data_IF_378642738892
#
_entry.id   IF_378642738892
#
_cell.length_a   1.000
_cell.length_b   1.000
_cell.length_c   1.000
_cell.angle_alpha   90.00
_cell.angle_beta   90.00
_cell.angle_gamma   90.00
#
_symmetry.space_group_name_H-M   'P 1'
#
loop_
_entity.id
_entity.type
_entity.pdbx_description
1 polymer ?
#
# COMPACT_ATOMS: atom_id res chain seq x y z
N UNK A 1 -12.94 10.35 10.80
CA UNK A 1 -12.54 11.86 10.46
C UNK A 1 -11.98 12.38 11.61
N UNK A 2 -11.49 11.64 12.79
CA UNK A 2 -11.13 12.74 13.61
C UNK A 2 -9.72 13.15 13.72
N UNK A 3 -8.92 12.36 12.68
CA UNK A 3 -7.50 13.07 11.97
C UNK A 3 -7.42 13.95 10.81
N UNK A 4 -9.18 14.44 10.60
CA UNK A 4 -8.56 15.35 9.32
C UNK A 4 -8.40 16.62 9.95
N UNK A 5 -8.64 17.08 11.24
CA UNK A 5 -8.38 18.16 12.07
C UNK A 5 -6.98 18.55 11.59
N UNK A 6 -6.17 19.62 11.60
CA UNK A 6 -4.89 19.65 11.60
C UNK A 6 -4.33 19.47 13.00
N UNK A 7 -5.01 19.76 14.07
CA UNK A 7 -4.22 19.46 15.57
C UNK A 7 -4.49 18.38 16.52
N UNK A 8 -3.83 17.80 16.28
CA UNK A 8 -4.61 16.85 17.57
C UNK A 8 -3.08 16.59 17.99
N UNK A 9 -2.86 16.87 19.49
CA UNK A 9 -1.27 16.66 20.57
C UNK A 9 -1.45 15.69 21.45
N UNK A 10 -1.77 14.60 20.61
CA UNK A 10 -1.80 12.82 21.29
C UNK A 10 -0.55 12.41 21.13
N UNK A 11 0.30 12.83 20.47
CA UNK A 11 1.48 12.52 20.42
C UNK A 11 2.51 13.18 21.06
N UNK A 12 2.12 14.30 21.87
CA UNK A 12 3.19 15.22 22.20
C UNK A 12 3.87 15.06 22.65
N UNK A 13 5.29 15.50 22.52
CA UNK A 13 6.80 14.55 23.21
C UNK A 13 7.28 13.51 23.05
N UNK A 14 6.07 12.97 21.94
CA UNK A 14 6.93 11.37 21.43
C UNK A 14 7.69 11.97 20.29
N UNK A 15 8.92 10.92 20.07
CA UNK A 15 9.66 10.91 18.63
C UNK A 15 9.30 9.56 17.80
N UNK A 16 9.64 9.96 16.51
CA UNK A 16 9.09 8.87 15.21
C UNK A 16 10.51 8.71 14.49
N UNK A 17 11.40 7.52 14.69
CA UNK A 17 12.36 7.54 13.40
C UNK A 17 11.76 6.83 12.78
N UNK A 18 11.58 7.49 11.12
CA UNK A 18 11.54 6.76 9.71
C UNK A 18 13.03 6.45 9.22
N UNK A 19 13.15 5.18 9.05
CA UNK A 19 14.15 4.90 8.33
C UNK A 19 13.90 4.77 6.97
N UNK A 20 14.57 5.34 6.01
CA UNK A 20 14.24 4.68 4.35
C UNK A 20 15.66 4.16 3.59
N UNK A 21 15.63 2.95 3.48
CA UNK A 21 16.63 2.57 2.17
C UNK A 21 15.67 2.36 1.31
N UNK A 22 14.92 2.73 0.79
CA UNK A 22 14.13 3.17 -0.64
C UNK A 22 13.64 4.94 -0.76
N UNK A 23 13.55 5.09 -1.52
CA UNK A 23 13.48 6.98 -1.43
C UNK A 23 11.74 6.71 -1.40
N UNK A 24 10.91 7.88 -0.81
CA UNK A 24 9.50 7.81 -1.25
C UNK A 24 8.94 9.33 -0.96
N UNK A 25 8.38 10.12 -1.69
CA UNK A 25 7.63 11.34 -1.73
C UNK A 25 6.95 11.08 -0.80
N UNK A 26 5.54 10.48 -0.91
CA UNK A 26 4.49 10.39 -0.13
C UNK A 26 4.72 9.66 1.26
N UNK A 27 5.43 8.72 1.14
CA UNK A 27 5.85 8.37 2.67
C UNK A 27 6.13 9.00 3.54
N UNK A 28 7.20 9.61 2.85
CA UNK A 28 7.69 10.72 3.99
C UNK A 28 7.30 11.72 4.12
N UNK A 29 6.35 12.59 3.14
CA UNK A 29 5.58 13.64 3.92
C UNK A 29 4.36 13.65 4.66
N UNK A 30 4.08 12.25 4.43
CA UNK A 30 2.31 12.24 4.85
C UNK A 30 3.00 11.58 6.25
N UNK A 31 4.03 11.07 6.56
CA UNK A 31 4.45 10.82 8.19
C UNK A 31 5.23 11.77 8.70
N UNK A 32 5.77 12.37 7.94
CA UNK A 32 6.82 13.46 8.74
C UNK A 32 5.53 14.61 8.91
N UNK A 33 4.87 15.20 7.87
CA UNK A 33 3.11 15.89 8.75
C UNK A 33 2.62 15.50 9.34
N UNK A 34 2.71 14.30 9.08
CA UNK A 34 1.40 13.07 10.61
C UNK A 34 2.05 13.32 11.57
N UNK A 35 3.21 13.27 11.93
CA UNK A 35 3.37 13.06 13.26
C UNK A 35 3.93 14.20 13.96
N UNK A 36 4.02 15.86 13.16
CA UNK A 36 3.92 16.74 13.37
C UNK A 36 2.68 17.29 13.90
N UNK A 37 1.79 17.27 13.03
CA UNK A 37 0.09 17.43 13.38
C UNK A 37 -0.35 17.13 14.56
N UNK A 38 0.05 15.71 14.97
CA UNK A 38 0.06 14.81 16.27
C UNK A 38 0.59 15.58 17.50
N UNK A 39 1.47 16.44 17.48
CA UNK A 39 2.31 17.11 18.14
C UNK A 39 3.86 16.87 18.62
N UNK A 40 4.53 15.34 17.60
CA UNK A 40 5.43 14.66 17.63
C UNK A 40 6.42 14.89 16.85
N UNK A 41 7.46 14.64 17.02
CA UNK A 41 8.65 15.09 15.71
C UNK A 41 8.77 14.01 15.32
N UNK A 42 9.31 13.94 14.05
CA UNK A 42 9.78 12.74 12.95
C UNK A 42 10.96 13.08 12.53
N UNK A 43 12.23 11.79 12.80
CA UNK A 43 13.21 12.49 12.20
C UNK A 43 13.83 11.04 11.25
N UNK A 44 14.00 12.07 10.18
CA UNK A 44 14.22 11.06 8.98
C UNK A 44 15.57 10.41 8.91
N UNK A 45 15.76 9.11 8.69
CA UNK A 45 17.04 8.61 8.08
C UNK A 45 17.12 8.38 6.22
N UNK A 46 17.98 8.41 5.91
CA UNK A 46 18.31 8.28 4.80
C UNK A 46 19.15 6.75 4.64
N UNK A 47 19.15 6.38 3.44
CA UNK A 47 20.40 4.87 3.42
C UNK A 47 21.62 4.98 3.93
N UNK A 48 22.19 6.34 4.08
CA UNK A 48 23.47 6.21 4.66
C UNK A 48 23.80 6.91 6.07
N UNK A 49 22.28 7.03 6.71
CA UNK A 49 22.60 7.53 8.03
C UNK A 49 22.42 7.10 8.94
N UNK A 50 22.84 5.58 8.91
CA UNK A 50 22.40 4.56 9.82
C UNK A 50 23.45 3.21 9.36
N UNK A 51 23.82 2.93 10.22
CA UNK A 51 24.84 1.75 10.13
C UNK A 51 23.65 0.34 9.94
N UNK A 52 22.83 0.26 10.05
CA UNK A 52 21.70 -0.74 9.69
C UNK A 52 22.07 -1.76 8.91
N UNK A 53 22.50 -3.09 9.07
CA UNK A 53 22.70 -3.81 8.45
C UNK A 53 24.27 -4.08 7.82
N UNK A 54 25.08 -2.68 8.40
CA UNK A 54 26.47 -2.84 7.43
C UNK A 54 27.31 -2.92 8.42
N UNK A 55 27.64 -2.30 10.11
CA UNK A 55 28.70 -2.38 10.93
C UNK A 55 28.18 -2.58 11.78
N UNK A 56 26.49 -2.88 12.25
CA UNK A 56 25.87 -2.71 13.35
C UNK A 56 24.22 -3.68 13.07
N UNK A 57 24.38 -5.02 13.62
CA UNK A 57 23.40 -5.56 13.83
C UNK A 57 22.01 -4.94 13.81
N UNK A 58 21.12 -5.26 13.00
CA UNK A 58 19.52 -4.99 13.14
C UNK A 58 18.59 -5.25 14.42
N UNK A 59 19.82 -6.19 15.08
CA UNK A 59 19.21 -6.64 16.37
C UNK A 59 19.61 -5.32 17.56
N UNK A 60 20.87 -4.37 17.50
CA UNK A 60 21.44 -4.16 18.39
C UNK A 60 21.14 -2.63 18.11
N UNK A 61 20.59 -1.82 16.09
CA UNK A 61 20.35 -0.92 16.02
C UNK A 61 18.69 -0.59 16.53
N UNK A 62 17.91 -2.05 17.08
CA UNK A 62 16.71 -1.96 17.84
C UNK A 62 16.55 -1.64 18.54
N UNK A 63 17.20 -1.94 19.30
CA UNK A 63 17.61 -1.87 20.84
C UNK A 63 18.26 -0.30 21.20
N UNK A 64 19.03 0.30 20.59
CA UNK A 64 19.55 1.41 20.60
C UNK A 64 18.54 2.45 20.73
N UNK A 65 18.17 2.42 19.10
CA UNK A 65 16.93 3.35 18.76
C UNK A 65 15.57 3.09 19.47
N UNK A 66 15.14 1.94 20.45
CA UNK A 66 14.05 1.82 21.19
C UNK A 66 14.79 2.58 22.63
N UNK A 67 16.06 3.62 23.09
CA UNK A 67 16.31 3.77 24.09
C UNK A 67 16.06 5.36 23.92
N UNK A 68 15.70 5.65 22.39
CA UNK A 68 15.86 7.18 22.20
C UNK A 68 14.18 7.48 21.27
N UNK A 69 13.39 6.84 20.87
CA UNK A 69 12.79 6.86 20.13
C UNK A 69 11.23 6.55 20.73
N UNK A 70 9.95 6.86 20.48
CA UNK A 70 8.85 5.96 20.95
C UNK A 70 8.42 5.28 19.88
N UNK A 71 8.46 5.76 18.37
CA UNK A 71 7.94 4.99 17.24
C UNK A 71 9.49 4.48 16.37
N UNK A 72 9.16 3.65 15.66
CA UNK A 72 9.86 3.76 14.44
C UNK A 72 8.61 2.98 12.98
N UNK A 73 9.26 4.08 12.01
CA UNK A 73 8.58 3.88 10.90
C UNK A 73 10.13 2.88 9.72
N UNK A 74 10.05 2.09 9.57
CA UNK A 74 10.86 1.56 8.00
C UNK A 74 10.26 1.41 6.81
N UNK A 75 10.57 1.71 5.80
CA UNK A 75 10.62 1.59 4.32
C UNK A 75 11.99 0.83 4.02
N UNK A 76 12.02 -0.16 3.59
CA UNK A 76 13.09 -1.15 3.10
C UNK A 76 12.89 -2.00 1.85
N UNK A 77 13.81 -3.16 1.01
CA UNK A 77 13.07 -3.60 0.57
C UNK A 77 13.37 -5.58 1.09
N UNK A 78 13.84 -5.97 1.85
CA UNK A 78 13.39 -6.85 2.68
C UNK A 78 12.68 -7.08 3.43
N UNK A 79 11.78 -7.83 3.79
CA UNK A 79 10.34 -7.81 4.77
C UNK A 79 11.17 -8.39 6.07
N UNK A 80 11.88 -9.16 5.86
CA UNK A 80 13.13 -9.64 7.09
C UNK A 80 13.45 -8.85 8.22
N UNK A 81 13.94 -7.80 7.29
CA UNK A 81 14.54 -6.38 7.99
C UNK A 81 13.34 -6.00 9.18
N UNK A 82 12.17 -5.80 8.77
CA UNK A 82 11.19 -5.02 9.45
C UNK A 82 10.30 -6.35 10.50
N UNK A 83 10.94 -7.57 10.28
CA UNK A 83 10.53 -7.96 10.88
C UNK A 83 11.22 -8.43 12.22
N UNK A 84 12.78 -8.49 11.68
CA UNK A 84 13.96 -8.30 12.96
C UNK A 84 14.24 -7.00 13.91
N UNK A 85 13.38 -5.91 13.06
CA UNK A 85 13.67 -4.93 13.77
C UNK A 85 12.62 -4.59 14.67
N UNK A 86 11.29 -5.26 14.26
CA UNK A 86 9.83 -5.54 15.13
C UNK A 86 10.28 -6.46 16.53
N UNK A 87 11.30 -7.13 16.28
CA UNK A 87 11.72 -8.86 17.12
C UNK A 87 12.44 -8.00 18.06
N UNK A 88 13.03 -7.00 18.21
CA UNK A 88 14.30 -6.79 18.76
C UNK A 88 13.99 -5.30 19.65
N UNK A 89 13.19 -4.64 18.72
CA UNK A 89 12.83 -3.03 19.25
C UNK A 89 11.53 -3.79 20.27
N UNK A 90 11.35 -2.62 21.33
CA UNK A 90 10.97 -2.28 22.75
C UNK A 90 9.66 -1.49 22.59
N UNK A 91 9.72 -0.99 21.53
CA UNK A 91 8.91 0.34 20.75
C UNK A 91 8.12 -0.14 19.57
N UNK A 92 7.44 0.39 19.14
CA UNK A 92 6.26 -0.04 17.82
C UNK A 92 7.30 0.11 16.99
N UNK A 93 7.45 -0.63 15.70
CA UNK A 93 7.79 -0.89 14.20
C UNK A 93 6.25 -0.20 13.44
N UNK A 94 6.37 0.32 12.78
CA UNK A 94 5.36 0.55 11.70
C UNK A 94 6.15 0.21 10.09
N UNK A 95 5.55 -0.31 9.43
CA UNK A 95 5.78 -1.09 8.31
C UNK A 95 5.30 0.18 7.33
N UNK A 96 6.75 0.92 6.67
CA UNK A 96 6.10 1.65 5.28
C UNK A 96 6.04 0.81 4.51
N UNK A 97 6.65 0.17 3.67
CA UNK A 97 6.40 -1.16 2.70
C UNK A 97 7.87 -1.67 2.91
N UNK A 98 7.56 -2.65 2.43
CA UNK A 98 8.87 -3.64 1.72
C UNK A 98 8.53 -4.14 0.52
N UNK A 99 9.79 -5.59 -0.01
CA UNK A 99 8.88 -6.39 -1.51
C UNK A 99 7.73 -6.90 -1.36
N UNK A 100 7.44 -7.32 -0.04
CA UNK A 100 6.25 -8.15 -0.13
C UNK A 100 4.91 -7.65 0.58
N UNK A 101 5.26 -6.49 1.09
CA UNK A 101 3.88 -5.65 1.17
C UNK A 101 3.84 -3.93 1.48
N UNK A 102 2.88 -3.38 1.15
CA UNK A 102 2.14 -2.35 1.61
C UNK A 102 0.93 -1.78 2.77
N UNK A 103 1.46 -2.05 3.80
CA UNK A 103 0.18 -1.83 4.62
C UNK A 103 -0.35 -0.99 5.02
N UNK A 104 0.36 0.52 4.93
CA UNK A 104 -0.24 1.32 4.88
C UNK A 104 -0.52 1.82 3.66
N UNK A 105 -0.55 1.62 2.63
CA UNK A 105 -1.31 1.83 1.58
C UNK A 105 -2.73 1.15 1.28
N UNK A 106 -2.66 -0.34 1.54
CA UNK A 106 -4.29 -1.16 1.40
C UNK A 106 -5.07 -0.21 2.95
N UNK A 107 -4.48 -0.11 3.71
CA UNK A 107 -5.40 0.74 4.91
C UNK A 107 -5.74 1.68 4.22
N UNK A 108 -5.48 2.91 3.58
CA UNK A 108 -5.88 4.20 3.13
C UNK A 108 -6.54 3.36 1.80
N UNK A 109 -6.57 2.71 1.51
CA UNK A 109 -7.69 2.26 0.00
C UNK A 109 -8.38 1.70 0.25
N UNK A 110 -8.77 1.04 1.93
CA UNK A 110 -9.74 0.68 2.52
C UNK A 110 -10.78 1.70 3.29
N UNK A 111 -9.84 2.30 3.75
CA UNK A 111 -10.71 3.55 4.40
C UNK A 111 -11.18 5.07 3.06
N UNK A 112 -10.31 4.80 2.06
CA UNK A 112 -11.05 5.92 1.00
C UNK A 112 -11.80 4.96 0.20
N UNK A 113 -12.00 3.91 -0.02
CA UNK A 113 -12.82 2.95 -0.69
C UNK A 113 -14.48 3.45 0.47
N UNK A 114 -14.41 3.50 1.74
CA UNK A 114 -14.87 3.39 2.95
C UNK A 114 -15.97 4.86 2.49
N UNK A 115 -14.82 5.66 2.27
CA UNK A 115 -15.53 7.33 1.90
C UNK A 115 -16.22 7.52 0.80
N UNK A 116 -15.82 6.72 -0.12
CA UNK A 116 -16.84 6.63 -1.14
C UNK A 116 -17.51 6.12 -1.75
N UNK A 117 -17.74 4.31 -1.16
CA UNK A 117 -18.61 3.66 -1.62
C UNK A 117 -19.81 3.74 -0.42
N UNK A 118 -19.72 4.02 0.70
CA UNK A 118 -20.05 3.81 2.26
C UNK A 118 -20.07 2.69 2.78
N UNK A 119 -19.54 1.44 2.28
CA UNK A 119 -19.44 0.47 2.63
C UNK A 119 -18.24 -0.18 2.12
N UNK A 120 -17.69 -1.67 2.55
CA UNK A 120 -16.68 -2.46 2.49
C UNK A 120 -17.47 -3.60 2.13
N UNK A 121 -17.71 -4.30 2.82
CA UNK A 121 -18.32 -5.74 2.47
C UNK A 121 -19.07 -5.80 1.39
N UNK A 122 -19.06 -7.09 0.54
CA UNK A 122 -19.75 -7.34 -0.51
C UNK A 122 -19.44 -6.80 -1.61
N UNK A 123 -18.60 -5.28 -1.41
CA UNK A 123 -17.71 -5.06 -2.78
C UNK A 123 -16.42 -5.55 -3.93
N UNK A 124 -16.91 -5.54 -4.77
CA UNK A 124 -16.08 -6.13 -5.29
C UNK A 124 -14.84 -5.31 -6.43
N UNK A 125 -13.41 -5.58 -6.14
CA UNK A 125 -11.98 -5.10 -5.96
C UNK A 125 -11.55 -5.69 -7.17
N UNK A 126 -11.47 -5.17 -8.23
CA UNK A 126 -10.48 -6.00 -9.49
C UNK A 126 -9.19 -5.34 -9.73
N UNK A 127 -7.86 -6.04 -8.95
CA UNK A 127 -6.80 -4.86 -9.31
C UNK A 127 -5.84 -5.76 -10.39
N UNK A 128 -5.60 -5.26 -11.01
CA UNK A 128 -5.06 -5.45 -12.99
C UNK A 128 -3.49 -5.10 -12.96
N UNK A 129 -3.31 -5.73 -12.95
CA UNK A 129 -1.26 -5.39 -12.81
C UNK A 129 -0.66 -6.95 -12.54
N UNK A 130 0.93 -6.19 -12.01
CA UNK A 130 1.95 -6.94 -11.07
C UNK A 130 1.29 -7.92 -9.78
N UNK A 131 1.40 -9.06 -9.75
CA UNK A 131 1.31 -9.84 -7.98
C UNK A 131 2.35 -9.64 -7.15
N UNK A 132 2.82 -8.11 -7.24
CA UNK A 132 3.46 -7.23 -6.78
C UNK A 132 3.17 -7.15 -4.81
N UNK A 133 4.00 -6.14 -4.01
CA UNK A 133 3.34 -6.14 -2.73
C UNK A 133 2.30 -5.27 -2.58
N UNK A 134 1.98 -4.84 -3.64
CA UNK A 134 0.66 -4.36 -3.30
C UNK A 134 -0.48 -5.04 -3.87
N UNK A 135 -0.78 -6.00 -4.82
CA UNK A 135 -1.54 -7.22 -5.15
C UNK A 135 -1.28 -8.14 -3.57
N UNK A 136 -0.55 -8.03 -2.81
CA UNK A 136 -0.64 -9.12 -1.74
C UNK A 136 -1.02 -8.19 -0.32
N UNK A 137 -1.08 -7.05 -0.45
CA UNK A 137 -1.93 -6.21 0.76
C UNK A 137 -3.27 -6.16 0.20
N UNK A 138 -3.55 -5.89 -0.89
CA UNK A 138 -4.88 -5.53 -1.42
C UNK A 138 -5.83 -7.24 -0.96
N UNK A 139 -4.92 -8.21 -1.23
CA UNK A 139 -5.36 -9.50 -0.83
C UNK A 139 -5.91 -9.86 1.12
N UNK A 140 -4.38 -9.78 1.61
CA UNK A 140 -5.00 -9.46 3.13
C UNK A 140 -5.94 -8.46 3.90
N UNK A 141 -6.08 -7.36 3.00
CA UNK A 141 -6.83 -6.15 3.78
C UNK A 141 -7.84 -6.25 2.97
N UNK A 142 -8.41 -6.65 1.63
CA UNK A 142 -9.57 -6.17 1.37
C UNK A 142 -10.48 -8.28 2.17
N UNK A 143 -9.69 -8.93 2.01
CA UNK A 143 -10.20 -10.62 2.35
C UNK A 143 -11.03 -10.29 3.66
N UNK A 144 -10.29 -9.64 4.46
CA UNK A 144 -10.21 -9.31 5.84
C UNK A 144 -11.25 -8.60 6.14
N UNK A 145 -12.00 -7.50 5.36
CA UNK A 145 -12.91 -6.96 5.32
C UNK A 145 -14.36 -7.29 5.01
N UNK A 146 -14.40 -8.62 4.26
CA UNK A 146 -15.20 -9.42 3.07
C UNK A 146 -15.62 -8.55 2.05
N UNK A 147 -14.60 -8.12 1.36
CA UNK A 147 -14.67 -7.87 0.36
C UNK A 147 -14.23 -8.90 -0.96
N UNK A 148 -15.05 -8.89 -2.13
CA UNK A 148 -14.71 -9.81 -3.04
C UNK A 148 -13.40 -9.35 -3.85
N UNK A 149 -12.45 -10.51 -3.90
CA UNK A 149 -10.95 -9.76 -4.21
C UNK A 149 -10.50 -10.55 -5.93
N UNK A 150 -10.60 -9.35 -6.98
CA UNK A 150 -10.22 -10.08 -8.48
C UNK A 150 -8.74 -9.39 -8.59
N UNK A 151 -7.74 -10.50 -8.74
CA UNK A 151 -6.32 -10.23 -9.29
C UNK A 151 -6.39 -10.55 -10.50
N UNK A 152 -5.85 -9.94 -11.49
CA UNK A 152 -5.21 -9.97 -13.00
C UNK A 152 -4.20 -9.43 -13.12
N UNK A 153 -3.51 -10.72 -13.36
CA UNK A 153 -1.79 -10.93 -14.00
C UNK A 153 -1.39 -12.04 -15.08
N UNK A 154 -0.35 -11.56 -15.20
CA UNK A 154 0.47 -12.46 -16.45
C UNK A 154 0.68 -13.30 -15.97
N UNK A 155 0.67 -14.39 -16.90
CA UNK A 155 1.36 -15.46 -16.34
C UNK A 155 2.61 -15.42 -15.85
N UNK A 156 3.39 -16.39 -14.82
CA UNK A 156 4.69 -15.73 -14.24
C UNK A 156 5.01 -14.56 -13.42
N UNK A 157 3.52 -13.78 -13.36
CA UNK A 157 3.45 -12.23 -12.64
C UNK A 157 2.51 -12.37 -11.52
N UNK A 158 1.96 -13.84 -10.91
CA UNK A 158 0.86 -14.12 -9.98
C UNK A 158 1.61 -13.44 -8.84
N UNK A 159 0.39 -13.51 -8.02
CA UNK A 159 0.65 -12.92 -6.23
C UNK A 159 1.50 -13.97 -5.55
N UNK A 160 2.02 -14.02 -4.53
CA UNK A 160 2.70 -15.55 -3.91
C UNK A 160 1.85 -16.00 -3.53
N UNK A 161 1.69 -17.45 -3.73
CA UNK A 161 0.34 -18.51 -3.32
C UNK A 161 0.10 -18.77 -2.18
N UNK A 162 1.49 -18.33 -0.80
CA UNK A 162 1.11 -18.44 0.69
C UNK A 162 -0.40 -17.19 0.25
N UNK A 163 0.46 -16.15 -0.14
CA UNK A 163 -0.63 -14.76 0.49
C UNK A 163 -1.94 -15.49 0.18
N UNK A 164 -2.33 -16.04 -1.04
CA UNK A 164 -3.48 -15.91 -1.62
C UNK A 164 -4.16 -17.29 -0.63
N UNK A 165 -3.81 -18.48 -0.60
CA UNK A 165 -3.98 -19.55 0.45
C UNK A 165 -4.57 -18.84 1.84
N UNK A 166 -3.89 -17.63 2.41
CA UNK A 166 -4.43 -16.61 3.31
C UNK A 166 -5.50 -15.85 3.22
N UNK A 167 -5.36 -15.03 2.10
CA UNK A 167 -6.63 -14.70 2.02
C UNK A 167 -7.82 -14.89 1.65
N UNK A 168 -7.69 -16.61 1.06
CA UNK A 168 -8.98 -17.34 0.88
C UNK A 168 -9.04 -17.95 1.82
N UNK A 169 -8.46 -18.26 3.23
CA UNK A 169 -8.88 -18.65 4.65
C UNK A 169 -10.07 -17.14 4.91
N UNK A 170 -9.21 -16.25 4.77
CA UNK A 170 -9.77 -14.82 5.50
C UNK A 170 -11.45 -14.65 4.94
N UNK A 171 -11.18 -14.64 3.31
CA UNK A 171 -12.57 -14.42 2.28
C UNK A 171 -13.70 -15.53 2.81
N UNK A 172 -13.19 -16.84 2.57
CA UNK A 172 -14.18 -18.04 3.37
C UNK A 172 -14.69 -17.55 4.74
N UNK A 173 -14.12 -16.91 5.57
CA UNK A 173 -14.45 -16.87 7.19
C UNK A 173 -15.34 -15.60 7.14
N UNK A 174 -15.13 -14.75 6.29
CA UNK A 174 -15.72 -13.37 5.80
C UNK A 174 -16.76 -13.37 5.14
N UNK A 175 -17.45 -14.82 4.45
CA UNK A 175 -18.31 -15.03 3.29
C UNK A 175 -18.02 -14.30 2.43
N UNK A 176 -17.38 -14.01 1.64
CA UNK A 176 -16.41 -13.35 0.21
C UNK A 176 -16.00 -14.29 -0.47
N UNK A 177 -14.83 -13.67 -1.65
CA UNK A 177 -14.20 -14.64 -2.18
C UNK A 177 -12.38 -13.82 -2.85
N UNK A 178 -12.19 -14.67 -3.05
CA UNK A 178 -10.39 -14.67 -4.19
C UNK A 178 -10.51 -14.61 -5.36
N UNK A 179 -10.25 -14.42 -6.51
CA UNK A 179 -10.25 -15.30 -7.83
C UNK A 179 -8.44 -14.32 -8.14
N UNK A 180 -8.22 -15.49 -8.45
CA UNK A 180 -6.49 -14.99 -9.64
C UNK A 180 -6.98 -15.65 -10.90
N UNK A 181 -6.37 -14.68 -12.01
CA UNK A 181 -6.90 -14.65 -13.69
C UNK A 181 -6.17 -14.16 -13.98
N UNK A 182 -5.89 -14.63 -15.10
CA UNK A 182 -5.16 -14.34 -16.34
C UNK A 182 -6.09 -12.76 -17.17
N UNK A 183 -7.48 -13.33 -16.92
CA UNK A 183 -8.26 -12.00 -17.81
C UNK A 183 -8.66 -11.15 -17.41
N UNK A 184 -8.16 -9.82 -17.42
CA UNK A 184 -8.60 -8.46 -16.92
C UNK A 184 -9.72 -8.11 -17.45
N UNK A 185 -10.45 -8.25 -18.23
CA UNK A 185 -12.01 -8.47 -18.65
C UNK A 185 -12.54 -9.12 -17.52
N UNK A 186 -12.37 -10.61 -16.95
CA UNK A 186 -13.39 -11.33 -15.92
C UNK A 186 -12.87 -10.61 -14.61
N UNK A 187 -11.60 -9.85 -14.44
CA UNK A 187 -11.47 -9.28 -13.15
C UNK A 187 -12.43 -7.84 -12.96
N UNK A 188 -12.44 -7.32 -14.10
CA UNK A 188 -13.07 -5.79 -13.75
C UNK A 188 -14.52 -6.18 -14.02
N UNK A 189 -15.25 -7.33 -14.70
CA UNK A 189 -16.51 -6.89 -15.09
C UNK A 189 -17.23 -7.20 -13.85
N UNK A 190 -18.14 -6.10 -13.40
CA UNK A 190 -19.11 -5.36 -12.70
C UNK A 190 -18.42 -5.07 -11.64
N UNK A 191 -17.06 -4.62 -11.65
CA UNK A 191 -16.36 -4.60 -10.23
C UNK A 191 -16.59 -2.76 -9.72
N UNK A 192 -16.53 -2.97 -8.02
CA UNK A 192 -16.59 -1.73 -7.67
C UNK A 192 -15.54 -0.23 -7.57
N UNK A 193 -14.99 -1.24 -7.55
CA UNK A 193 -13.14 -0.80 -7.50
C UNK A 193 -12.25 -1.29 -8.64
N UNK A 194 -12.05 -0.35 -9.51
CA UNK A 194 -10.62 -1.14 -10.12
C UNK A 194 -9.44 -0.02 -9.81
N UNK A 195 -8.25 -1.05 -9.46
CA UNK A 195 -7.09 -0.59 -9.31
C UNK A 195 -5.57 -1.28 -10.40
N UNK A 196 -4.65 -0.70 -10.49
CA UNK A 196 -3.45 -0.75 -11.23
C UNK A 196 -2.34 -0.32 -10.08
N UNK A 197 -1.28 -0.58 -10.04
CA UNK A 197 0.08 -0.37 -9.99
C UNK A 197 1.20 -0.07 -10.92
N UNK A 198 2.02 0.31 -11.11
CA UNK A 198 3.37 0.09 -11.78
C UNK A 198 3.65 -1.16 -12.02
N UNK A 199 3.82 -1.43 -13.86
CA UNK A 199 4.50 -2.53 -13.82
C UNK A 199 5.82 -3.43 -13.70
N UNK A 200 6.66 -1.57 -13.52
CA UNK A 200 7.86 -1.98 -12.54
C UNK A 200 8.14 -1.40 -11.59
N UNK A 201 8.39 -2.48 -10.37
CA UNK A 201 8.97 -1.72 -9.19
C UNK A 201 10.07 -1.24 -9.09
N UNK A 202 10.53 0.00 -8.14
CA UNK A 202 11.74 0.79 -7.95
C UNK A 202 12.86 -0.63 -7.98
N UNK A 203 13.66 -0.59 -8.75
CA UNK A 203 15.38 -2.01 -8.56
C UNK A 203 14.27 -2.81 -9.70
N UNK A 204 13.58 -2.51 -10.66
CA UNK A 204 13.21 -3.13 -11.85
C UNK A 204 13.16 -3.20 -13.06
N UNK A 205 14.18 -1.44 -12.96
CA UNK A 205 14.38 -1.23 -14.27
C UNK A 205 14.47 -1.25 -15.37
N UNK A 206 15.64 -2.60 -15.38
CA UNK A 206 15.72 -3.36 -16.28
C UNK A 206 15.01 -4.39 -17.06
N UNK A 207 14.05 -4.41 -16.10
CA UNK A 207 12.99 -5.10 -16.57
C UNK A 207 12.14 -5.13 -17.57
N UNK A 208 12.56 -3.58 -16.94
CA UNK A 208 10.63 -2.65 -17.42
C UNK A 208 10.40 -2.92 -19.03
N UNK A 209 11.53 -2.98 -20.10
CA UNK A 209 10.89 -2.64 -21.57
C UNK A 209 9.91 -4.34 -21.58
N UNK A 210 10.65 -5.87 -21.42
CA UNK A 210 10.16 -6.92 -21.04
C UNK A 210 8.98 -6.63 -20.27
N UNK A 211 8.26 -6.45 -19.36
CA UNK A 211 7.64 -6.50 -18.53
C UNK A 211 6.31 -5.23 -19.29
N UNK A 212 6.55 -4.58 -20.15
CA UNK A 212 5.71 -3.81 -20.85
C UNK A 212 5.05 -4.39 -22.09
N UNK A 213 5.94 -5.42 -22.84
CA UNK A 213 5.17 -6.32 -23.56
C UNK A 213 4.18 -6.90 -23.13
N UNK A 214 4.85 -8.07 -21.61
CA UNK A 214 3.98 -8.69 -21.15
C UNK A 214 2.50 -8.02 -20.87
N UNK A 215 2.56 -6.67 -20.14
CA UNK A 215 1.59 -6.38 -19.50
C UNK A 215 0.53 -5.16 -19.85
N UNK A 216 0.54 -5.01 -21.61
CA UNK A 216 -0.04 -4.22 -22.59
C UNK A 216 -1.38 -4.83 -22.62
N UNK A 217 -2.06 -5.80 -22.09
CA UNK A 217 -2.85 -6.12 -22.30
C UNK A 217 -3.72 -6.03 -21.32
N UNK A 218 -2.95 -5.52 -19.81
CA UNK A 218 -3.32 -5.32 -18.27
C UNK A 218 -3.24 -3.91 -18.59
N UNK A 219 -3.19 -2.88 -19.38
CA UNK A 219 -3.39 -1.47 -19.46
C UNK A 219 -5.06 -0.84 -19.25
N UNK A 220 -5.09 -0.08 -18.13
CA UNK A 220 -6.24 0.15 -17.86
C UNK A 220 -6.50 1.46 -18.24
N UNK A 221 -7.76 1.04 -19.31
CA UNK A 221 -7.74 1.73 -20.45
C UNK A 221 -9.38 1.78 -20.42
N UNK A 222 -10.49 3.08 -21.02
CA UNK A 222 -11.83 3.00 -21.41
C UNK A 222 -12.45 1.62 -22.03
N UNK A 223 -11.46 1.37 -22.82
CA UNK A 223 -12.53 -0.54 -23.12
C UNK A 223 -12.26 -0.95 -21.91
N UNK A 224 -11.04 -1.58 -21.20
CA UNK A 224 -11.34 -2.21 -20.07
C UNK A 224 -12.40 -2.20 -19.32
N UNK A 225 -12.49 -0.12 -18.75
CA UNK A 225 -13.41 -0.01 -17.62
C UNK A 225 -14.64 -0.16 -17.93
N UNK A 226 -15.05 -0.05 -19.07
CA UNK A 226 -16.79 -0.43 -19.32
C UNK A 226 -17.77 -1.27 -19.14
N UNK A 227 -16.25 -2.17 -18.78
CA UNK A 227 -17.31 -3.69 -18.00
C UNK A 227 -17.12 -3.47 -16.12
N UNK A 228 -16.86 -2.79 -15.65
CA UNK A 228 -16.67 -2.13 -14.31
C UNK A 228 -18.27 -2.07 -14.27
N UNK A 229 -18.78 -1.58 -13.10
CA UNK A 229 -19.75 -0.50 -12.46
C UNK A 229 -19.74 0.73 -12.94
N UNK A 230 -21.17 1.44 -13.11
CA UNK A 230 -21.35 3.15 -13.89
C UNK A 230 -20.27 3.70 -12.64
N UNK A 231 -20.67 3.59 -11.84
CA UNK A 231 -20.65 4.06 -10.30
C UNK A 231 -18.99 3.66 -9.95
N UNK A 232 -17.94 2.46 -10.53
CA UNK A 232 -16.99 2.45 -10.15
C UNK A 232 -16.02 3.99 -9.74
N UNK A 233 -14.83 3.48 -8.53
CA UNK A 233 -13.76 3.99 -8.88
C UNK A 233 -12.23 3.59 -8.77
N UNK A 234 -11.53 4.49 -9.56
CA UNK A 234 -10.81 4.15 -10.58
C UNK A 234 -9.62 4.52 -9.23
N UNK A 235 -8.24 3.71 -8.60
CA UNK A 235 -7.85 4.30 -7.81
C UNK A 235 -6.11 3.58 -8.14
N UNK A 236 -4.97 3.90 -7.88
CA UNK A 236 -3.27 3.90 -7.79
C UNK A 236 -2.84 4.45 -6.89
N UNK A 237 -1.70 4.01 -6.49
CA UNK A 237 -1.17 3.96 -4.75
C UNK A 237 0.22 5.39 -5.63
N UNK A 238 0.23 5.71 -6.80
CA UNK A 238 0.92 6.38 -7.67
C UNK A 238 2.37 6.09 -7.10
N UNK A 239 3.22 6.53 -7.86
CA UNK A 239 3.20 7.29 -9.24
C UNK A 239 2.60 6.71 -10.17
N UNK A 240 1.55 7.00 -10.78
CA UNK A 240 1.10 6.21 -12.30
C UNK A 240 2.34 6.67 -13.05
N UNK A 241 2.53 5.68 -13.69
CA UNK A 241 2.77 5.63 -15.88
C UNK A 241 2.02 6.04 -16.45
N UNK A 242 2.03 6.77 -17.12
CA UNK A 242 0.17 7.79 -17.90
C UNK A 242 1.06 7.16 -19.49
N UNK A 243 0.33 6.12 -19.88
CA UNK A 243 0.14 5.86 -21.27
C UNK A 243 0.47 4.56 -20.69
N UNK A 244 1.46 3.50 -19.78
CA UNK A 244 1.74 2.14 -19.78
C UNK A 244 0.44 1.46 -18.94
N UNK A 245 0.52 1.59 -17.41
CA UNK A 245 -0.41 0.88 -16.92
C UNK A 245 -1.71 1.57 -16.74
N UNK A 246 -1.92 2.69 -16.93
CA UNK A 246 -3.51 3.22 -17.38
C UNK A 246 -2.72 4.46 -18.49
N UNK A 247 -4.15 4.87 -18.87
CA UNK A 247 -4.30 5.98 -19.94
C UNK A 247 -4.81 7.40 -19.10
N UNK A 248 -4.56 8.51 -19.73
CA UNK A 248 -5.11 9.76 -18.74
C UNK A 248 -6.47 9.63 -18.92
N UNK A 249 -7.03 9.47 -19.64
CA UNK A 249 -8.40 9.49 -20.16
C UNK A 249 -9.26 8.39 -18.68
N UNK A 250 -8.58 7.18 -18.48
CA UNK A 250 -9.39 7.08 -17.01
C UNK A 250 -8.50 7.50 -15.32
N UNK A 251 -7.30 7.88 -15.79
CA UNK A 251 -6.81 8.21 -14.63
C UNK A 251 -6.68 9.41 -14.54
N UNK A 252 -7.44 10.66 -15.17
CA UNK A 252 -8.42 12.13 -15.06
C UNK A 252 -10.10 11.98 -15.04
N UNK A 253 -10.61 10.50 -14.98
CA UNK A 253 -11.67 10.36 -15.32
C UNK A 253 -12.76 11.06 -13.85
N UNK A 254 -13.93 11.26 -13.82
CA UNK A 254 -14.59 11.38 -12.89
C UNK A 254 -14.89 10.44 -12.09
N UNK A 255 -14.29 9.18 -12.62
CA UNK A 255 -14.37 8.19 -11.77
C UNK A 255 -13.20 8.10 -10.51
N UNK A 256 -11.84 8.31 -10.91
CA UNK A 256 -10.86 8.77 -10.51
C UNK A 256 -11.23 9.09 -8.96
N UNK A 257 -10.31 8.42 -8.08
CA UNK A 257 -9.88 8.96 -7.16
C UNK A 257 -8.46 9.21 -6.42
N UNK A 258 -7.83 9.30 -7.33
CA UNK A 258 -5.91 8.28 -6.87
C UNK A 258 -5.89 9.86 -5.95
N UNK A 259 -6.07 11.65 -5.51
CA UNK A 259 -5.56 12.22 -5.37
C UNK A 259 -6.17 12.32 -3.94
N UNK A 260 -7.60 11.83 -4.04
CA UNK A 260 -8.19 11.35 -2.43
C UNK A 260 -7.62 10.53 -1.53
N UNK A 261 -7.25 9.26 -2.32
CA UNK A 261 -6.56 8.55 -1.87
C UNK A 261 -4.95 8.73 -1.43
N UNK A 262 -4.37 9.42 -2.31
CA UNK A 262 -3.16 10.20 -1.82
C UNK A 262 -2.93 11.03 -0.73
N UNK A 263 -4.36 11.45 -0.68
CA UNK A 263 -4.34 12.62 0.96
C UNK A 263 -4.67 11.93 2.01
N UNK A 264 -5.54 11.00 1.66
CA UNK A 264 -5.80 10.02 2.65
C UNK A 264 -4.71 9.04 3.50
N UNK A 265 -3.50 8.75 2.66
CA UNK A 265 -2.33 8.22 3.23
C UNK A 265 -1.92 9.46 4.40
N UNK A 266 -2.09 10.87 4.42
CA UNK A 266 -1.66 11.58 5.82
C UNK A 266 -2.87 10.87 6.89
N UNK A 267 -4.22 11.23 6.78
CA UNK A 267 -5.12 10.85 7.25
C UNK A 267 -5.08 9.50 8.39
N UNK A 268 -4.76 8.34 6.97
CA UNK A 268 -4.38 6.93 8.07
C UNK A 268 -3.21 6.71 8.87
N UNK A 269 -2.39 7.59 8.23
CA UNK A 269 -0.96 7.08 9.06
C UNK A 269 -0.92 8.16 10.33
N UNK A 270 -1.57 9.39 10.31
CA UNK A 270 -1.97 9.78 11.60
C UNK A 270 -2.82 9.25 12.50
N UNK A 271 -3.94 7.87 12.14
CA UNK A 271 -4.52 7.03 13.15
C UNK A 271 -3.32 6.03 13.07
N UNK A 272 -2.81 5.78 12.17
CA UNK A 272 -1.52 4.26 12.86
C UNK A 272 -0.87 4.86 13.80
N UNK A 273 -0.36 5.77 13.86
CA UNK A 273 0.61 6.35 14.48
C UNK A 273 0.16 6.89 15.71
N UNK A 274 -1.03 7.40 15.96
CA UNK A 274 -1.67 7.81 17.15
C UNK A 274 -2.32 5.91 17.91
N UNK A 275 -2.87 5.26 17.21
CA UNK A 275 -3.00 3.75 17.69
C UNK A 275 -1.80 3.10 18.45
N UNK A 276 -0.48 3.33 17.88
CA UNK A 276 0.37 2.75 18.34
C UNK A 276 1.26 3.02 19.08
N UNK A 277 1.58 4.38 19.43
CA UNK A 277 2.51 5.00 19.74
C UNK A 277 2.17 5.90 21.26
#
# INVERSE_FOLDING_TARGET
MLFRSRTHKVLEGKTLGMIFTKPSTRTRISFETGIYQLGGIGMYFGPNDLQLGKSESVADTAKVLSRYLSGIMIRTFAHSDVEELAKYASIPVINGLTDLLHPCQVLTDLFTILEKKKQLRGLKFAYIGDGNNMAHSILHGCSKVGMNVYISSPSGYTPNEVIVNNANKNAAYMGSKVVITEDPIEAVKDADIVYTDVWASMGQEKEAEERKKKFIRYQVNPELVKNAKADYIFMHCLPAHRGDEVVNEVADSVNSVIFDEAENRLHVQKAIMALVM
#
